data_IF_368523924290
#
_entry.id   IF_368523924290
#
_cell.length_a   1.000
_cell.length_b   1.000
_cell.length_c   1.000
_cell.angle_alpha   90.00
_cell.angle_beta   90.00
_cell.angle_gamma   90.00
#
_symmetry.space_group_name_H-M   'P 1'
#
loop_
_entity.id
_entity.type
_entity.pdbx_description
1 polymer ?
#
# COMPACT_ATOMS: atom_id res chain seq x y z
N UNK A 1 25.94 -11.90 1.92
CA UNK A 1 24.91 -11.07 1.88
C UNK A 1 23.61 -11.91 1.46
N UNK A 2 22.66 -12.49 2.08
CA UNK A 2 21.59 -13.54 1.90
C UNK A 2 20.95 -13.00 1.00
N UNK A 3 19.62 -13.20 -0.34
CA UNK A 3 19.01 -12.14 -1.03
C UNK A 3 18.05 -11.59 0.05
N UNK A 4 17.37 -12.25 1.29
CA UNK A 4 16.91 -11.63 2.15
C UNK A 4 17.61 -10.20 2.32
N UNK A 5 18.57 -10.18 3.08
CA UNK A 5 19.27 -8.77 3.57
C UNK A 5 18.95 -7.80 2.60
N UNK A 6 19.57 -8.05 1.55
CA UNK A 6 19.13 -7.16 0.00
C UNK A 6 18.26 -6.44 0.24
N UNK A 7 16.74 -7.13 0.29
CA UNK A 7 15.59 -6.87 0.18
C UNK A 7 14.96 -5.99 1.22
N UNK A 8 15.44 -6.35 2.74
CA UNK A 8 15.45 -5.82 3.76
C UNK A 8 16.20 -4.17 3.72
N UNK A 9 16.83 -4.02 3.47
CA UNK A 9 17.99 -3.40 2.98
C UNK A 9 17.20 -2.15 2.08
N UNK A 10 16.24 -2.87 0.82
CA UNK A 10 15.52 -1.80 0.03
C UNK A 10 14.26 -1.59 0.67
N UNK A 11 13.68 -2.18 1.54
CA UNK A 11 12.33 -1.67 2.09
C UNK A 11 13.05 -0.73 3.20
N UNK A 12 13.86 -0.74 3.81
CA UNK A 12 14.66 0.25 4.78
C UNK A 12 14.94 1.83 3.94
N UNK A 13 15.73 1.43 2.52
CA UNK A 13 16.23 2.88 2.13
C UNK A 13 14.86 3.47 1.25
N UNK A 14 14.28 2.58 0.75
CA UNK A 14 12.68 3.23 0.63
C UNK A 14 11.69 3.77 1.25
N UNK A 15 11.74 3.22 2.84
CA UNK A 15 11.40 3.62 3.71
C UNK A 15 11.83 4.97 4.78
N UNK A 16 12.80 4.42 5.03
CA UNK A 16 14.32 6.26 5.32
C UNK A 16 13.63 7.30 4.27
N UNK A 17 14.05 7.09 2.76
CA UNK A 17 13.35 7.87 1.79
C UNK A 17 12.38 8.79 1.69
N UNK A 18 11.20 8.14 2.69
CA UNK A 18 9.67 8.23 2.55
C UNK A 18 9.95 9.45 3.66
N UNK A 19 10.67 9.07 4.48
CA UNK A 19 10.34 9.76 6.26
C UNK A 19 11.42 11.19 5.93
N UNK A 20 12.78 11.48 4.86
CA UNK A 20 13.31 12.10 4.98
C UNK A 20 12.82 13.17 4.37
N UNK A 21 11.30 13.02 3.29
CA UNK A 21 10.70 13.91 2.48
C UNK A 21 10.04 14.90 3.26
N UNK A 22 9.72 14.43 4.24
CA UNK A 22 8.31 15.22 5.56
C UNK A 22 7.53 15.46 4.99
N UNK A 23 6.80 15.43 3.38
CA UNK A 23 5.68 16.05 2.56
C UNK A 23 4.84 14.36 2.01
N UNK A 24 3.92 14.86 2.55
CA UNK A 24 2.86 13.76 2.76
C UNK A 24 2.84 13.85 0.74
N UNK A 25 2.10 14.75 0.25
CA UNK A 25 2.06 14.80 -0.93
C UNK A 25 3.12 14.70 -2.41
N UNK A 26 4.52 15.01 -1.70
CA UNK A 26 5.79 14.65 -2.29
C UNK A 26 5.63 12.97 -2.18
N UNK A 27 5.85 12.41 -0.86
CA UNK A 27 5.55 10.53 -1.13
C UNK A 27 4.67 9.83 -1.42
N UNK A 28 3.49 10.67 -1.57
CA UNK A 28 2.22 9.87 -2.69
C UNK A 28 2.32 9.82 -4.09
N UNK A 29 2.81 10.90 -4.28
CA UNK A 29 3.57 10.86 -5.73
C UNK A 29 4.72 9.48 -6.33
N UNK A 30 5.44 10.17 -5.16
CA UNK A 30 6.59 8.74 -5.67
C UNK A 30 6.16 7.74 -5.28
N UNK A 31 5.27 7.16 -4.22
CA UNK A 31 4.82 6.00 -4.01
C UNK A 31 4.19 5.29 -5.24
N UNK A 32 3.44 6.36 -6.26
CA UNK A 32 2.42 6.06 -7.57
C UNK A 32 3.46 5.71 -8.25
N UNK A 33 4.57 6.49 -8.63
CA UNK A 33 5.77 6.87 -9.71
C UNK A 33 6.19 5.20 -9.55
N UNK A 34 6.53 4.87 -8.44
CA UNK A 34 7.63 3.79 -7.85
C UNK A 34 6.10 2.53 -8.34
N UNK A 35 5.12 2.70 -8.09
CA UNK A 35 4.39 1.26 -8.56
C UNK A 35 4.11 1.36 -9.93
N UNK A 36 4.16 2.28 -10.68
CA UNK A 36 3.59 2.48 -12.23
C UNK A 36 5.54 2.17 -13.51
N UNK A 37 6.16 2.39 -12.81
CA UNK A 37 7.61 1.77 -13.01
C UNK A 37 7.43 0.21 -13.01
N UNK A 38 6.94 -0.69 -12.25
CA UNK A 38 6.77 -2.03 -11.91
C UNK A 38 5.82 -1.74 -13.22
N UNK A 39 4.49 -1.27 -13.00
CA UNK A 39 3.51 -1.87 -14.01
C UNK A 39 3.86 -1.85 -15.54
N UNK A 40 4.63 -0.35 -15.58
CA UNK A 40 5.37 -0.41 -17.08
C UNK A 40 6.50 -1.16 -17.65
N UNK A 41 7.28 -2.02 -16.61
CA UNK A 41 8.09 -3.29 -16.58
C UNK A 41 7.64 -4.72 -17.16
N UNK A 42 5.97 -4.63 -15.97
CA UNK A 42 5.31 -5.69 -16.69
C UNK A 42 4.88 -5.79 -17.42
N UNK A 43 4.28 -4.45 -18.24
CA UNK A 43 3.79 -4.53 -19.72
C UNK A 43 5.19 -4.59 -20.83
N UNK A 44 6.19 -4.33 -20.65
CA UNK A 44 7.71 -4.77 -21.58
C UNK A 44 7.59 -6.16 -21.32
N UNK A 45 7.45 -6.90 -20.33
CA UNK A 45 7.86 -8.23 -20.05
C UNK A 45 6.69 -9.08 -20.36
N UNK A 46 5.73 -8.96 -20.67
CA UNK A 46 4.22 -9.16 -20.49
C UNK A 46 3.64 -9.94 -19.80
N UNK A 47 4.48 -9.77 -18.52
CA UNK A 47 3.73 -10.38 -17.41
C UNK A 47 2.51 -9.68 -16.58
N UNK A 48 1.33 -10.75 -16.73
CA UNK A 48 0.17 -10.32 -16.58
C UNK A 48 -0.47 -10.15 -14.93
N UNK A 49 0.49 -10.90 -14.07
CA UNK A 49 0.17 -10.97 -12.70
C UNK A 49 0.73 -9.80 -11.67
N UNK A 50 1.54 -9.29 -12.11
CA UNK A 50 2.74 -8.20 -11.69
C UNK A 50 1.77 -6.90 -12.44
N UNK A 51 1.17 -6.87 -13.79
CA UNK A 51 0.55 -6.17 -14.23
C UNK A 51 -0.72 -5.65 -13.68
N UNK A 52 -1.17 -6.73 -12.99
CA UNK A 52 -2.61 -6.73 -12.53
C UNK A 52 -2.79 -5.94 -11.39
N UNK A 53 -1.70 -6.92 -10.05
CA UNK A 53 -1.54 -6.69 -9.02
C UNK A 53 -0.40 -5.14 -9.01
N UNK A 54 0.27 -4.22 -9.89
CA UNK A 54 0.77 -3.09 -9.36
C UNK A 54 -0.47 -1.95 -9.98
N UNK A 55 -1.59 -2.71 -11.08
CA UNK A 55 -2.43 -1.68 -11.35
C UNK A 55 -3.48 -1.86 -10.78
N UNK A 56 -3.66 -3.05 -9.48
CA UNK A 56 -4.91 -2.60 -8.27
C UNK A 56 -3.75 -1.75 -7.31
N UNK A 57 -2.83 -1.66 -7.19
CA UNK A 57 -2.25 -0.84 -6.03
C UNK A 57 -1.74 0.39 -6.34
N UNK A 58 -2.16 0.75 -7.64
CA UNK A 58 -2.03 2.21 -7.99
C UNK A 58 -3.69 2.80 -8.02
N UNK A 59 -4.63 1.76 -8.81
CA UNK A 59 -6.04 2.44 -8.72
C UNK A 59 -6.51 2.49 -7.38
N UNK A 60 -6.23 1.73 -6.42
CA UNK A 60 -6.32 1.95 -4.97
C UNK A 60 -6.11 2.96 -4.46
N UNK A 61 -4.38 3.08 -4.62
CA UNK A 61 -4.21 4.29 -4.10
C UNK A 61 -5.07 5.80 -4.71
N UNK A 62 -4.97 5.88 -5.74
CA UNK A 62 -5.19 7.06 -6.73
C UNK A 62 -7.10 7.18 -5.98
N UNK A 63 -7.82 6.26 -6.23
CA UNK A 63 -9.00 6.29 -5.86
C UNK A 63 -9.31 6.91 -4.55
N UNK A 64 -8.24 6.30 -3.43
CA UNK A 64 -8.31 6.96 -1.84
C UNK A 64 -8.07 8.49 -1.83
N UNK A 65 -7.05 8.65 -2.62
CA UNK A 65 -5.80 9.86 -2.47
C UNK A 65 -7.26 11.08 -3.09
N UNK A 66 -8.13 10.69 -4.10
CA UNK A 66 -9.29 11.80 -4.74
C UNK A 66 -10.15 11.79 -3.78
N UNK A 67 -10.63 10.49 -3.47
CA UNK A 67 -12.07 10.63 -2.72
C UNK A 67 -12.18 10.97 -1.29
N UNK A 68 -11.04 10.51 -0.64
CA UNK A 68 -10.53 11.46 0.86
C UNK A 68 -10.69 12.86 0.85
N UNK A 69 -10.11 13.54 -0.19
CA UNK A 69 -10.25 14.86 -0.65
C UNK A 69 -11.40 15.43 -0.82
N UNK A 70 -12.01 15.21 -1.46
CA UNK A 70 -13.61 15.36 -1.54
C UNK A 70 -14.30 14.99 -0.47
N UNK A 71 -14.25 14.05 0.44
CA UNK A 71 -14.89 13.58 1.73
C UNK A 71 -14.43 14.47 2.86
N UNK A 72 -12.97 15.21 2.97
CA UNK A 72 -12.47 15.79 3.74
C UNK A 72 -13.52 17.41 3.86
N UNK A 73 -13.55 17.55 2.33
CA UNK A 73 -14.16 18.88 2.51
C UNK A 73 -15.53 19.08 2.47
N UNK A 74 -16.25 17.80 2.18
CA UNK A 74 -17.47 17.43 2.85
C UNK A 74 -17.94 17.72 4.38
N UNK A 75 -16.83 17.02 5.01
CA UNK A 75 -16.97 16.28 6.48
C UNK A 75 -16.72 18.15 7.02
N UNK A 76 -16.14 18.62 6.75
CA UNK A 76 -15.67 20.18 7.01
C UNK A 76 -16.54 21.49 6.75
N UNK A 77 -17.33 21.09 5.79
CA UNK A 77 -18.81 21.97 5.44
C UNK A 77 -19.66 21.52 6.75
N UNK A 78 -20.14 20.11 6.80
CA UNK A 78 -21.29 19.37 7.44
C UNK A 78 -21.10 20.03 8.99
N UNK A 79 -19.81 19.73 9.41
CA UNK A 79 -19.54 19.63 11.32
C UNK A 79 -18.52 20.59 11.72
N UNK A 80 -18.79 21.08 12.61
CA UNK A 80 -17.98 22.33 13.25
C UNK A 80 -16.96 21.99 14.31
N UNK A 81 -17.28 20.29 14.50
CA UNK A 81 -16.16 19.64 15.81
C UNK A 81 -15.58 18.86 14.98
N UNK A 82 -13.87 19.28 15.58
CA UNK A 82 -12.75 18.85 14.70
C UNK A 82 -12.54 17.35 15.35
N UNK A 83 -12.96 16.35 16.31
CA UNK A 83 -12.96 15.58 16.97
C UNK A 83 -13.89 14.40 16.14
N UNK A 84 -15.00 14.88 15.79
CA UNK A 84 -16.28 14.56 15.09
C UNK A 84 -15.55 14.31 13.47
N UNK A 85 -14.90 15.41 12.74
CA UNK A 85 -14.30 15.15 11.47
C UNK A 85 -13.76 14.42 11.59
N UNK A 86 -12.53 14.55 12.34
CA UNK A 86 -11.22 13.70 12.65
C UNK A 86 -11.35 11.81 12.41
N UNK A 87 -12.84 11.69 13.02
CA UNK A 87 -13.08 10.39 14.03
C UNK A 87 -13.58 9.59 12.29
N UNK A 88 -14.44 10.66 11.30
CA UNK A 88 -15.00 10.43 10.47
C UNK A 88 -14.27 10.21 9.55
N UNK A 89 -13.37 10.76 9.10
CA UNK A 89 -12.00 11.06 8.30
C UNK A 89 -10.88 9.40 8.35
N UNK A 90 -10.78 9.10 9.60
CA UNK A 90 -10.04 8.12 10.09
C UNK A 90 -10.74 6.98 9.75
N UNK A 91 -12.25 6.51 9.98
CA UNK A 91 -12.98 5.90 9.33
C UNK A 91 -13.20 5.64 8.12
N UNK A 92 -13.01 6.55 7.08
CA UNK A 92 -13.35 5.89 6.09
C UNK A 92 -11.99 5.58 5.57
N UNK A 93 -10.68 6.02 5.68
CA UNK A 93 -9.51 5.20 5.28
C UNK A 93 -9.43 4.05 6.13
N UNK A 94 -10.05 3.37 7.26
CA UNK A 94 -10.25 1.91 7.50
C UNK A 94 -10.85 0.98 7.00
N UNK A 95 -11.74 1.92 6.11
CA UNK A 95 -13.28 1.37 4.99
C UNK A 95 -12.44 1.17 3.91
N UNK A 96 -11.51 2.41 3.34
CA UNK A 96 -10.73 1.77 2.20
C UNK A 96 -9.51 0.91 2.31
N UNK A 97 -8.73 0.59 3.45
CA UNK A 97 -7.99 -0.49 3.35
C UNK A 97 -8.66 -1.49 3.54
N UNK A 98 -9.76 -1.93 4.09
CA UNK A 98 -10.20 -2.98 4.10
C UNK A 98 -10.81 -3.65 2.79
N UNK A 99 -11.08 -2.87 2.12
CA UNK A 99 -11.55 -2.73 0.45
C UNK A 99 -10.26 -3.15 -0.09
N UNK A 100 -9.35 -2.69 0.03
CA UNK A 100 -8.07 -3.43 -0.41
C UNK A 100 -7.74 -4.49 0.18
N UNK A 101 -8.16 -5.06 1.32
CA UNK A 101 -7.86 -6.15 1.86
C UNK A 101 -8.39 -7.67 1.08
N UNK A 102 -10.15 -6.79 1.15
CA UNK A 102 -10.58 -7.94 0.00
C UNK A 102 -10.72 -7.72 -1.48
N UNK A 103 -9.81 -6.80 -2.18
CA UNK A 103 -9.31 -6.82 -3.56
C UNK A 103 -8.17 -7.74 -3.55
N UNK A 104 -7.14 -7.79 -2.72
CA UNK A 104 -6.05 -8.52 -2.88
C UNK A 104 -6.25 -10.35 -2.34
N UNK A 105 -7.17 -9.98 -1.58
CA UNK A 105 -7.50 -11.96 -1.50
C UNK A 105 -8.07 -12.50 -3.03
N UNK A 106 -8.96 -11.80 -2.98
CA UNK A 106 -9.81 -12.02 -4.47
C UNK A 106 -9.21 -11.67 -5.62
N UNK A 107 -7.86 -11.44 -5.65
CA UNK A 107 -6.88 -10.73 -6.78
C UNK A 107 -7.21 -11.25 -7.88
N UNK A 108 -7.13 -13.22 -7.79
CA UNK A 108 -7.16 -13.83 -8.97
C UNK A 108 -8.67 -13.95 -9.50
N UNK A 109 -9.55 -14.22 -8.70
CA UNK A 109 -10.71 -14.62 -9.79
C UNK A 109 -11.64 -12.52 -10.11
N UNK A 110 -10.53 -11.33 -9.31
CA UNK A 110 -11.24 -10.58 -10.26
C UNK A 110 -10.47 -10.20 -11.25
N UNK A 111 -9.23 -10.36 -11.67
CA UNK A 111 -8.03 -10.32 -12.53
C UNK A 111 -8.94 -11.18 -13.71
N UNK A 112 -9.15 -12.05 -13.56
CA UNK A 112 -9.75 -13.77 -14.35
C UNK A 112 -10.93 -12.61 -15.06
N UNK A 113 -11.85 -12.49 -14.10
CA UNK A 113 -12.92 -11.87 -14.68
C UNK A 113 -12.81 -10.26 -15.36
N UNK A 114 -11.76 -9.47 -15.17
CA UNK A 114 -11.62 -8.20 -16.13
C UNK A 114 -10.66 -8.81 -17.48
N UNK A 115 -9.76 -9.58 -17.23
CA UNK A 115 -9.16 -9.57 -18.23
C UNK A 115 -9.64 -11.41 -19.54
N UNK A 116 -10.57 -11.64 -18.37
CA UNK A 116 -10.40 -12.96 -19.35
C UNK A 116 -9.39 -14.02 -19.74
N UNK A 117 -8.32 -13.40 -19.23
CA UNK A 117 -7.10 -14.62 -19.09
C UNK A 117 -7.11 -15.79 -18.53
N UNK A 118 -7.26 -17.10 -18.79
CA UNK A 118 -6.46 -18.11 -18.27
C UNK A 118 -5.33 -18.56 -17.35
N UNK A 119 -4.31 -17.30 -18.21
CA UNK A 119 -3.06 -17.01 -17.71
C UNK A 119 -2.81 -16.53 -16.27
N UNK A 120 -4.06 -15.68 -15.65
CA UNK A 120 -3.59 -15.70 -14.55
C UNK A 120 -3.66 -16.32 -13.73
N UNK A 121 -2.65 -16.69 -12.55
CA UNK A 121 -2.39 -17.41 -11.75
C UNK A 121 -2.29 -16.51 -10.15
N UNK A 122 -2.42 -17.63 -9.17
CA UNK A 122 -1.72 -17.09 -7.86
C UNK A 122 -0.58 -17.42 -7.79
N UNK A 123 0.30 -16.24 -7.10
CA UNK A 123 1.13 -16.19 -6.89
C UNK A 123 1.46 -15.88 -5.42
N UNK A 124 3.10 -16.38 -4.96
CA UNK A 124 3.46 -16.40 -3.86
C UNK A 124 3.30 -14.82 -3.11
N UNK A 125 3.15 -13.76 -3.44
CA UNK A 125 2.51 -12.55 -3.55
C UNK A 125 1.35 -12.17 -3.29
N UNK A 126 0.49 -12.69 -3.93
CA UNK A 126 -0.92 -13.34 -3.10
C UNK A 126 -1.31 -12.72 -1.73
N UNK A 127 -0.39 -13.66 -1.23
CA UNK A 127 -0.34 -14.18 0.40
C UNK A 127 0.37 -12.98 1.05
N UNK A 128 0.81 -12.41 0.71
CA UNK A 128 1.48 -11.21 1.73
C UNK A 128 0.64 -10.04 1.71
N UNK A 129 0.67 -9.66 0.37
CA UNK A 129 0.21 -7.96 -0.11
C UNK A 129 -1.00 -7.87 0.73
N UNK A 130 -1.93 -8.38 1.08
CA UNK A 130 -3.53 -8.27 1.81
C UNK A 130 -3.00 -8.10 3.52
N UNK A 131 -1.70 -8.46 3.55
CA UNK A 131 -1.18 -8.48 5.20
C UNK A 131 -0.95 -6.87 5.16
N UNK A 132 -0.56 -6.41 4.38
CA UNK A 132 -0.29 -4.97 4.28
C UNK A 132 -1.12 -4.23 4.67
N UNK A 133 -2.51 -4.25 4.16
CA UNK A 133 -3.46 -3.74 4.00
C UNK A 133 -4.32 -3.97 5.43
N UNK A 134 -4.09 -5.22 6.68
CA UNK A 134 -4.41 -5.18 7.45
C UNK A 134 -3.52 -4.31 8.50
N UNK A 135 -2.45 -4.85 7.80
CA UNK A 135 -1.09 -3.59 9.08
C UNK A 135 -1.48 -2.06 9.45
N UNK A 136 -2.28 -1.62 7.81
CA UNK A 136 -2.62 -0.20 7.64
C UNK A 136 -3.98 -0.15 8.48
N UNK A 137 -4.90 -0.58 8.47
CA UNK A 137 -5.87 -0.93 8.46
C UNK A 137 -5.76 -1.21 10.70
N UNK A 138 -4.55 -2.02 11.06
CA UNK A 138 -4.60 -1.66 13.13
C UNK A 138 -4.01 -0.60 12.54
N UNK A 139 -3.37 0.22 11.96
CA UNK A 139 -2.15 1.12 12.43
C UNK A 139 -3.14 2.69 12.35
N UNK A 140 -4.15 2.78 11.26
CA UNK A 140 -5.37 3.36 11.35
C UNK A 140 -6.37 3.28 12.78
N UNK A 141 -6.75 2.55 13.00
CA UNK A 141 -7.84 2.08 13.67
C UNK A 141 -7.03 2.61 15.37
N UNK A 142 -5.49 2.36 15.48
CA UNK A 142 -5.36 2.48 17.04
C UNK A 142 -4.75 4.23 16.75
N UNK A 143 -5.10 4.79 15.48
CA UNK A 143 -4.22 6.24 15.24
C UNK A 143 -5.87 6.83 15.95
N UNK A 144 -6.97 6.66 15.42
CA UNK A 144 -7.91 6.87 15.54
C UNK A 144 -8.88 6.48 17.21
N UNK A 145 -8.35 5.90 17.63
CA UNK A 145 -8.59 5.38 19.46
C UNK A 145 -7.81 6.09 20.21
N UNK A 146 -6.87 6.17 19.69
CA UNK A 146 -5.47 7.18 20.43
C UNK A 146 -5.85 8.36 19.92
N UNK A 147 -5.91 9.18 19.25
CA UNK A 147 -6.85 10.59 19.13
C UNK A 147 -7.86 10.47 19.59
N UNK A 148 -8.63 10.45 19.19
CA UNK A 148 -10.06 9.83 20.71
C UNK A 148 -9.85 10.43 22.13
N UNK A 149 -8.77 9.37 22.42
CA UNK A 149 -8.59 9.15 24.29
C UNK A 149 -7.96 10.50 24.40
N UNK A 150 -6.59 10.73 23.50
CA UNK A 150 -6.05 12.36 23.67
C UNK A 150 -7.15 13.56 23.63
N UNK A 151 -7.91 13.47 22.90
CA UNK A 151 -8.65 14.67 22.56
C UNK A 151 -9.97 14.67 23.68
N UNK A 152 -10.32 13.83 24.63
CA UNK A 152 -11.38 13.40 25.52
C UNK A 152 -10.65 13.52 27.16
N UNK A 153 -9.54 13.15 27.29
CA UNK A 153 -8.86 13.17 28.43
C UNK A 153 -7.45 13.59 28.51
N UNK A 154 -7.05 14.25 27.89
CA UNK A 154 -5.92 14.91 27.47
C UNK A 154 -4.74 14.12 28.66
N UNK A 155 -4.63 12.64 27.70
CA UNK A 155 -3.87 11.66 28.35
C UNK A 155 -3.08 11.79 27.26
N UNK A 156 -1.69 12.49 27.28
CA UNK A 156 -0.41 13.07 26.39
C UNK A 156 0.47 11.62 26.06
N UNK A 157 0.54 10.93 27.50
CA UNK A 157 1.57 9.45 27.63
C UNK A 157 1.21 8.59 26.77
N UNK A 158 -0.30 8.27 26.08
CA UNK A 158 -0.09 7.15 25.58
C UNK A 158 -0.28 7.49 23.66
N UNK A 159 -0.04 8.80 22.86
CA UNK A 159 0.11 8.87 22.17
C UNK A 159 1.03 8.70 21.10
N UNK A 160 1.28 7.34 20.85
CA UNK A 160 2.53 7.00 20.22
C UNK A 160 2.24 6.81 18.79
N UNK A 161 0.57 6.03 18.58
CA UNK A 161 0.14 6.10 17.03
C UNK A 161 0.00 7.48 16.53
N UNK A 162 -0.54 8.38 17.28
CA UNK A 162 -1.00 9.92 17.18
C UNK A 162 0.27 10.01 16.38
N UNK A 163 1.65 10.20 17.37
CA UNK A 163 2.76 10.86 17.00
C UNK A 163 3.67 10.30 15.92
N UNK A 164 3.50 8.94 15.54
CA UNK A 164 4.27 8.46 14.85
C UNK A 164 3.58 8.10 13.55
N UNK A 165 1.99 8.33 13.36
CA UNK A 165 1.11 7.97 12.59
C UNK A 165 1.72 7.97 11.00
N UNK A 166 2.26 9.02 10.59
CA UNK A 166 2.75 9.11 8.99
C UNK A 166 4.20 7.97 8.70
N UNK A 167 4.46 7.84 9.77
CA UNK A 167 6.16 7.37 9.61
C UNK A 167 5.26 5.42 9.43
N UNK A 168 4.71 5.58 10.46
CA UNK A 168 3.61 4.31 10.32
C UNK A 168 2.98 3.57 8.60
N UNK A 169 2.42 4.68 8.11
CA UNK A 169 1.92 4.63 6.89
C UNK A 169 2.67 4.26 6.07
N UNK A 170 3.92 5.11 5.91
CA UNK A 170 4.83 5.87 4.94
C UNK A 170 5.66 3.75 4.97
N UNK A 171 6.01 3.50 6.27
CA UNK A 171 6.33 1.79 6.28
C UNK A 171 5.48 1.16 5.63
N UNK A 172 3.91 0.48 5.59
CA UNK A 172 3.24 0.10 4.58
C UNK A 172 3.74 0.54 3.37
N UNK A 173 3.57 1.48 2.97
CA UNK A 173 3.95 2.12 1.56
C UNK A 173 5.07 1.04 1.34
N UNK A 174 6.47 1.49 1.62
CA UNK A 174 7.71 1.48 1.19
C UNK A 174 7.12 -0.52 1.39
N UNK A 175 6.33 -1.04 2.40
CA UNK A 175 6.78 -2.53 2.17
C UNK A 175 6.07 -3.00 0.68
N UNK A 176 5.02 -2.53 0.19
CA UNK A 176 4.28 -2.76 -0.92
C UNK A 176 5.39 -2.56 -2.30
N UNK A 177 5.93 -1.42 -2.16
CA UNK A 177 7.50 -1.10 -3.51
C UNK A 177 7.77 -2.22 -3.36
N UNK A 178 8.24 -2.60 -1.84
CA UNK A 178 9.51 -4.24 -1.89
C UNK A 178 8.89 -5.24 -2.21
N UNK A 179 7.34 -5.39 -2.07
CA UNK A 179 6.62 -6.53 -3.14
C UNK A 179 6.78 -6.28 -4.08
N UNK A 180 6.30 -5.50 -4.72
CA UNK A 180 6.45 -5.14 -6.44
C UNK A 180 7.57 -5.19 -6.79
N UNK A 181 8.65 -5.05 -6.51
CA UNK A 181 10.21 -4.86 -6.77
C UNK A 181 10.58 -6.56 -6.47
N UNK A 182 10.33 -7.17 -5.23
CA UNK A 182 10.50 -8.51 -5.27
C UNK A 182 9.48 -9.47 -6.55
N UNK A 183 8.81 -8.94 -6.67
CA UNK A 183 7.63 -9.35 -8.00
C UNK A 183 8.89 -9.26 -9.62
N UNK A 184 9.05 -8.66 -10.03
CA UNK A 184 9.89 -8.23 -10.75
C UNK A 184 11.00 -9.03 -10.62
N UNK A 185 12.04 -9.16 -9.45
CA UNK A 185 12.99 -9.94 -9.57
C UNK A 185 12.69 -11.25 -9.24
N UNK A 186 11.86 -11.73 -8.89
CA UNK A 186 11.45 -13.13 -9.01
C UNK A 186 11.30 -13.82 -10.15
N UNK A 187 10.76 -13.12 -11.34
CA UNK A 187 10.03 -13.34 -12.79
C UNK A 187 11.73 -12.93 -13.40
N UNK A 188 12.77 -12.22 -13.05
CA UNK A 188 13.89 -12.29 -14.00
C UNK A 188 14.73 -14.12 -13.82
N UNK A 189 14.27 -13.76 -12.10
CA UNK A 189 15.06 -14.85 -11.73
C UNK A 189 14.48 -16.82 -12.67
N UNK A 190 13.16 -16.87 -12.65
CA UNK A 190 12.39 -17.97 -12.76
C UNK A 190 12.62 -17.98 -13.93
N UNK A 191 13.01 -17.02 -14.92
CA UNK A 191 13.68 -16.36 -16.62
C UNK A 191 14.38 -17.61 -16.34
N UNK A 192 15.45 -16.89 -15.97
CA UNK A 192 16.99 -17.55 -16.27
C UNK A 192 16.73 -18.64 -16.09
N UNK A 193 16.72 -19.12 -15.00
CA UNK A 193 16.71 -20.92 -14.91
C UNK A 193 15.73 -21.72 -15.45
N UNK A 194 14.85 -21.40 -16.17
CA UNK A 194 13.79 -21.71 -17.27
C UNK A 194 14.51 -21.84 -18.56
N UNK A 195 15.41 -21.07 -19.12
CA UNK A 195 16.54 -21.04 -20.65
C UNK A 195 17.22 -22.09 -20.34
N UNK A 196 17.11 -22.75 -21.72
CA UNK A 196 17.90 -23.86 -22.07
C UNK A 196 19.32 -23.78 -21.83
N UNK A 197 20.32 -24.32 -21.01
CA UNK A 197 21.87 -23.98 -20.94
C UNK A 197 22.05 -24.52 -22.38
N UNK A 198 22.41 -23.90 -23.12
CA UNK A 198 23.76 -23.70 -24.41
C UNK A 198 24.69 -24.86 -23.91
N UNK A 199 24.10 -26.19 -23.96
CA UNK A 199 25.33 -27.15 -23.48
C UNK A 199 26.30 -27.46 -24.80
#
# INVERSE_FOLDING_TARGET
MTNSNKLFILMMLTFTSYIFIENPHITIKLYLISAAFIALYSILKKELNMLHISAFVISLCTIEYITIGFFDNFLKSSFSDKLTVAILYYTYQILFNIIGFFVFIFRVQISRALSRSKEIKLTPFDNIIHWVFIYKFIVISLHTIDYYINSKHDISTLSFFYTYYEELIYFGMAAIITILVCMAIYYEKEKINNEPKEV
#
